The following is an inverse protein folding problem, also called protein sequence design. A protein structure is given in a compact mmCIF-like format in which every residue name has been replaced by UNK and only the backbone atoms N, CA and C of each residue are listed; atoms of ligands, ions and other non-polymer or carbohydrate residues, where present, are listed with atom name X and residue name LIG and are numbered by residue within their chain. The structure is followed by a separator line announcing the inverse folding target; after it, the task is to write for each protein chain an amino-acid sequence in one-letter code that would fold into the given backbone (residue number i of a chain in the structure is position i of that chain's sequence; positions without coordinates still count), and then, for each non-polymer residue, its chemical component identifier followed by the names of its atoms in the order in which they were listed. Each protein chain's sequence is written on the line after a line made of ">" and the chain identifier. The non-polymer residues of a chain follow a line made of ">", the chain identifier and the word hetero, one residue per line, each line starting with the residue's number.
data_IF_372204175502
#
_entry.id   IF_372204175502
#
_cell.length_a   1.000
_cell.length_b   1.000
_cell.length_c   1.000
_cell.angle_alpha   90.00
_cell.angle_beta   90.00
_cell.angle_gamma   90.00
#
_symmetry.space_group_name_H-M   'P 1'
#
loop_
_entity.id
_entity.type
_entity.pdbx_description
1 polymer ?
#
# COMPACT_ATOMS: atom_id res chain seq x y z
N UNK A 1 -26.13 -29.94 -17.47
CA UNK A 1 -26.99 -29.51 -16.39
C UNK A 1 -25.43 -29.38 -15.56
N UNK A 2 -25.25 -28.69 -15.21
CA UNK A 2 -23.87 -27.78 -14.68
C UNK A 2 -24.12 -26.88 -13.46
N UNK A 3 -24.12 -27.26 -12.38
CA UNK A 3 -24.30 -26.91 -10.75
C UNK A 3 -23.32 -25.74 -11.18
N UNK A 4 -23.50 -24.11 -10.81
CA UNK A 4 -22.84 -22.84 -10.32
C UNK A 4 -22.60 -23.22 -9.08
N UNK A 5 -21.90 -23.37 -8.60
CA UNK A 5 -21.52 -22.90 -6.75
C UNK A 5 -21.69 -21.40 -6.55
N UNK A 6 -22.73 -21.53 -5.77
CA UNK A 6 -22.95 -20.02 -5.54
C UNK A 6 -22.04 -19.77 -4.19
N UNK A 7 -20.80 -18.76 -4.20
CA UNK A 7 -20.04 -18.45 -3.04
C UNK A 7 -20.56 -18.26 -1.72
N UNK A 8 -19.58 -18.50 -0.65
CA UNK A 8 -19.74 -18.27 0.67
C UNK A 8 -20.13 -17.21 1.39
N UNK A 9 -21.69 -17.48 2.02
CA UNK A 9 -22.28 -16.53 2.64
C UNK A 9 -21.77 -16.49 4.17
N UNK A 10 -20.89 -15.02 4.20
CA UNK A 10 -19.81 -14.66 4.80
C UNK A 10 -20.83 -14.44 6.57
N UNK A 11 -20.96 -15.00 7.00
CA UNK A 11 -21.53 -15.33 8.74
C UNK A 11 -21.20 -13.89 9.48
N UNK A 12 -21.79 -12.87 9.39
CA UNK A 12 -21.60 -11.87 9.93
C UNK A 12 -22.68 -11.90 11.29
N UNK A 13 -21.98 -11.69 12.67
CA UNK A 13 -22.77 -11.92 13.84
C UNK A 13 -23.37 -10.79 14.05
N UNK A 14 -24.63 -10.84 15.15
CA UNK A 14 -25.56 -9.36 15.19
C UNK A 14 -24.70 -8.58 15.59
N UNK A 15 -23.91 -9.08 16.71
CA UNK A 15 -22.84 -7.97 17.23
C UNK A 15 -22.22 -6.90 16.40
N UNK A 16 -21.30 -7.37 15.35
CA UNK A 16 -20.72 -6.39 14.56
C UNK A 16 -22.05 -5.56 13.42
N UNK A 17 -22.81 -6.42 13.28
CA UNK A 17 -24.02 -5.45 13.02
C UNK A 17 -24.17 -4.18 13.70
N UNK A 18 -24.24 -4.48 15.06
CA UNK A 18 -24.82 -3.50 16.14
C UNK A 18 -24.01 -2.66 15.94
N UNK A 19 -22.81 -2.96 16.26
CA UNK A 19 -21.46 -2.05 16.14
C UNK A 19 -21.08 -1.51 15.68
N UNK A 20 -21.36 -1.83 14.16
CA UNK A 20 -20.97 -0.83 12.34
C UNK A 20 -22.54 0.51 13.13
N UNK A 21 -23.62 -0.24 12.91
CA UNK A 21 -24.93 0.38 13.35
C UNK A 21 -24.17 1.60 14.56
N UNK A 22 -24.10 1.43 15.22
CA UNK A 22 -23.57 2.42 15.92
C UNK A 22 -22.70 3.44 15.96
N UNK A 23 -21.56 2.67 15.56
CA UNK A 23 -20.45 3.81 14.77
C UNK A 23 -20.65 4.23 13.73
N UNK A 24 -22.25 4.27 12.76
CA UNK A 24 -22.92 4.87 11.04
C UNK A 24 -21.88 6.21 10.86
N UNK A 25 -21.95 7.05 12.35
CA UNK A 25 -21.74 8.42 11.83
C UNK A 25 -20.45 8.89 11.45
N UNK A 26 -19.62 7.79 12.44
CA UNK A 26 -18.06 7.93 12.09
C UNK A 26 -17.70 7.54 10.92
N UNK A 27 -17.99 6.72 10.31
CA UNK A 27 -18.58 5.87 9.53
C UNK A 27 -17.98 6.74 8.29
N UNK A 28 -19.33 7.68 8.16
CA UNK A 28 -19.90 8.57 7.21
C UNK A 28 -18.95 9.90 7.28
N UNK A 29 -18.50 10.00 8.53
CA UNK A 29 -17.63 11.08 8.05
C UNK A 29 -16.37 10.96 8.13
N UNK A 30 -16.03 9.62 8.07
CA UNK A 30 -14.60 9.42 7.68
C UNK A 30 -14.56 8.75 6.27
N UNK A 31 -15.88 8.65 5.78
CA UNK A 31 -15.87 8.38 4.41
C UNK A 31 -15.93 10.01 3.44
N UNK A 32 -16.54 10.84 3.47
CA UNK A 32 -16.60 12.09 3.76
C UNK A 32 -14.98 13.08 3.23
N UNK A 33 -14.37 12.26 4.32
CA UNK A 33 -12.82 12.48 4.29
C UNK A 33 -12.28 11.82 3.74
N UNK A 34 -12.56 10.71 3.18
CA UNK A 34 -12.38 10.14 1.87
C UNK A 34 -12.34 9.67 0.52
N UNK A 35 -13.43 10.99 0.34
CA UNK A 35 -14.10 10.83 -1.00
C UNK A 35 -12.77 11.38 -2.12
N UNK A 36 -11.97 10.91 -1.38
CA UNK A 36 -11.32 10.90 -2.71
C UNK A 36 -9.98 9.56 -2.68
N UNK A 37 -9.94 8.90 -1.37
CA UNK A 37 -9.30 8.32 -0.85
C UNK A 37 -10.11 6.83 -0.73
N UNK A 38 -9.93 5.33 -1.46
CA UNK A 38 -10.53 4.17 -0.50
C UNK A 38 -10.45 4.09 0.98
N UNK A 39 -11.87 4.13 1.99
CA UNK A 39 -11.90 3.52 2.75
C UNK A 39 -11.29 2.46 3.28
N UNK A 40 -11.06 1.76 2.32
CA UNK A 40 -10.94 0.66 2.79
C UNK A 40 -9.10 0.36 2.87
N UNK A 41 -8.89 1.41 2.34
CA UNK A 41 -6.91 1.14 2.51
C UNK A 41 -6.53 1.47 3.62
N UNK A 42 -6.56 -0.08 4.46
CA UNK A 42 -5.42 -0.06 5.32
C UNK A 42 -4.70 1.74 5.98
N UNK A 43 -4.59 1.85 6.72
CA UNK A 43 -3.76 2.61 6.61
C UNK A 43 -2.24 2.60 6.72
N UNK A 44 -2.02 3.47 5.50
CA UNK A 44 -0.98 3.72 4.70
C UNK A 44 -0.01 4.11 5.72
N UNK A 45 1.52 2.93 6.46
CA UNK A 45 2.02 3.96 7.64
C UNK A 45 3.02 5.13 6.45
N UNK A 46 3.03 6.11 7.46
CA UNK A 46 3.31 7.64 6.30
C UNK A 46 5.55 6.92 6.31
N UNK A 47 5.22 6.85 4.88
CA UNK A 47 6.52 6.17 4.47
C UNK A 47 7.53 7.67 4.62
N UNK A 48 8.73 7.19 4.90
CA UNK A 48 9.56 7.89 5.73
C UNK A 48 10.04 8.68 4.19
N UNK A 49 10.58 8.11 3.11
CA UNK A 49 10.80 8.66 1.76
C UNK A 49 9.96 8.51 0.72
N UNK A 50 8.94 9.06 0.59
CA UNK A 50 7.86 8.94 0.11
C UNK A 50 8.22 9.44 -1.73
N UNK A 51 9.48 10.39 -1.98
CA UNK A 51 9.81 10.54 -3.54
C UNK A 51 10.94 9.61 -3.74
N UNK A 52 11.83 9.08 -3.29
CA UNK A 52 12.16 7.91 -3.33
C UNK A 52 11.96 6.70 -3.92
N UNK A 53 10.51 6.40 -2.95
CA UNK A 53 9.92 5.36 -3.30
C UNK A 53 9.05 5.75 -4.98
N UNK A 54 8.69 6.62 -4.78
CA UNK A 54 8.05 6.96 -6.09
C UNK A 54 9.32 6.73 -7.62
N UNK A 55 10.16 7.53 -7.33
CA UNK A 55 11.28 7.71 -8.43
C UNK A 55 11.94 5.97 -8.27
N UNK A 56 12.11 5.04 -7.28
CA UNK A 56 12.56 3.92 -7.42
C UNK A 56 11.06 2.72 -8.24
N UNK A 57 9.61 3.43 -8.38
CA UNK A 57 8.67 2.69 -8.61
C UNK A 57 8.63 2.62 -10.11
N UNK A 58 8.73 4.12 -10.32
CA UNK A 58 9.00 4.66 -11.74
C UNK A 58 10.24 3.85 -12.39
N UNK A 59 11.45 4.20 -12.07
CA UNK A 59 12.21 3.19 -12.53
C UNK A 59 12.29 1.77 -13.00
N UNK A 60 12.13 1.24 -11.95
CA UNK A 60 11.18 -0.22 -11.54
C UNK A 60 10.37 -0.81 -12.95
N UNK A 61 9.02 -0.38 -13.16
CA UNK A 61 7.95 -0.40 -13.44
C UNK A 61 8.75 0.28 -15.29
N UNK A 62 9.14 0.57 -15.97
CA UNK A 62 10.22 1.55 -17.17
C UNK A 62 11.22 0.21 -17.35
N UNK A 63 11.54 -0.65 -16.72
CA UNK A 63 12.68 -1.48 -16.41
C UNK A 63 12.66 -2.97 -16.34
N UNK A 64 11.55 -3.17 -15.82
CA UNK A 64 11.30 -4.54 -15.28
C UNK A 64 11.14 -5.55 -16.85
N UNK A 65 10.90 -5.62 -17.79
CA UNK A 65 10.95 -6.20 -18.82
C UNK A 65 12.39 -6.18 -18.89
N UNK A 66 13.09 -5.42 -18.91
CA UNK A 66 14.29 -5.38 -19.63
C UNK A 66 15.53 -5.68 -19.23
N UNK A 67 14.71 -5.84 -17.58
CA UNK A 67 16.37 -6.26 -16.52
C UNK A 67 15.45 -7.19 -15.16
N UNK A 68 16.84 -7.90 -14.80
CA UNK A 68 16.39 -9.37 -13.95
C UNK A 68 16.13 -8.34 -12.77
N UNK A 69 15.32 -8.12 -12.18
CA UNK A 69 15.16 -7.10 -10.74
C UNK A 69 15.24 -7.82 -9.72
N UNK A 70 16.67 -7.79 -9.58
CA UNK A 70 16.75 -8.45 -8.33
C UNK A 70 16.97 -8.02 -6.89
N UNK A 71 16.10 -8.01 -5.59
CA UNK A 71 16.64 -7.32 -4.42
C UNK A 71 17.92 -6.68 -4.72
N UNK A 72 18.97 -7.27 -4.84
CA UNK A 72 20.11 -6.49 -4.27
C UNK A 72 20.41 -5.44 -5.55
N UNK A 73 19.63 -5.07 -6.77
CA UNK A 73 19.47 -4.75 -7.78
C UNK A 73 18.63 -2.99 -6.73
N UNK A 74 17.45 -3.83 -6.55
CA UNK A 74 16.83 -2.94 -6.07
C UNK A 74 17.59 -2.03 -4.73
N UNK A 75 17.68 -2.35 -4.00
CA UNK A 75 18.75 -2.03 -3.21
C UNK A 75 19.90 -1.00 -3.42
N UNK A 76 20.51 -1.37 -4.17
CA UNK A 76 21.27 -0.45 -5.15
C UNK A 76 20.56 0.71 -5.81
N UNK A 77 19.70 1.09 -6.29
CA UNK A 77 18.92 1.65 -7.24
C UNK A 77 18.03 2.32 -5.79
N UNK A 78 17.81 1.83 -5.00
CA UNK A 78 17.31 2.57 -3.48
C UNK A 78 17.93 3.48 -2.92
N UNK A 79 19.64 2.86 -2.72
CA UNK A 79 20.85 3.48 -2.40
C UNK A 79 20.99 4.93 -2.72
N UNK A 80 20.96 4.86 -4.40
CA UNK A 80 21.18 5.80 -5.43
C UNK A 80 20.07 7.02 -5.23
N UNK A 81 18.77 6.48 -5.08
CA UNK A 81 17.63 7.82 -5.16
C UNK A 81 17.96 8.58 -3.99
N UNK A 82 18.02 7.73 -2.98
CA UNK A 82 18.05 8.17 -1.51
C UNK A 82 19.55 9.43 -1.84
N UNK A 83 20.35 9.10 -1.76
CA UNK A 83 21.28 10.17 -2.01
C UNK A 83 21.32 11.12 -2.70
N UNK A 84 20.73 11.32 -3.90
CA UNK A 84 20.66 11.77 -4.69
C UNK A 84 18.71 13.16 -3.79
N UNK A 85 18.19 12.30 -3.44
CA UNK A 85 16.96 13.09 -2.93
C UNK A 85 16.62 13.65 -1.78
N UNK A 86 17.96 12.82 -0.49
CA UNK A 86 18.04 12.90 0.35
C UNK A 86 19.59 13.18 1.05
N UNK A 87 20.08 14.29 0.75
CA UNK A 87 21.70 13.95 0.54
C UNK A 87 22.39 14.02 2.37
N UNK A 88 21.87 14.91 2.79
CA UNK A 88 21.71 14.72 4.19
C UNK A 88 21.74 13.75 5.16
N UNK A 89 21.01 12.03 4.53
CA UNK A 89 20.47 11.51 5.18
C UNK A 89 21.42 10.57 5.65
N UNK A 90 21.58 9.79 6.41
CA UNK A 90 22.80 8.43 7.05
C UNK A 90 22.58 7.29 5.97
N UNK A 91 23.81 6.82 5.60
CA UNK A 91 23.93 5.73 4.82
C UNK A 91 22.55 4.68 5.23
N UNK A 92 21.29 4.32 4.22
CA UNK A 92 20.18 3.40 4.88
C UNK A 92 20.83 2.12 4.43
N UNK A 93 20.64 0.93 5.38
CA UNK A 93 20.37 -0.27 4.54
C UNK A 93 19.63 -0.89 4.65
N UNK A 94 18.51 -0.88 3.12
CA UNK A 94 17.42 -1.13 3.06
C UNK A 94 17.53 -2.88 3.19
N UNK A 95 16.54 -3.68 3.68
CA UNK A 95 15.89 -4.41 4.11
C UNK A 95 15.17 -5.25 2.18
N UNK A 96 15.62 -6.75 2.20
CA UNK A 96 14.73 -7.21 0.84
C UNK A 96 12.77 -7.38 1.17
N UNK A 97 12.84 -7.29 2.07
CA UNK A 97 11.27 -7.06 2.59
C UNK A 97 11.18 -8.07 3.91
#
# INVERSE_FOLDING_TARGET
>A
MTKLGFNSAEKISQETVSNTLKRSKELLRGAEIAQGSNPNAKRHKAVTYSLMEETLNKWFLTRQEMVNMSGDLLKLKGGYFLKELYPDTSPFQFSNG
#
